data_IF_915310631903
#
_entry.id   IF_915310631903
#
_cell.length_a   1.000
_cell.length_b   1.000
_cell.length_c   1.000
_cell.angle_alpha   90.00
_cell.angle_beta   90.00
_cell.angle_gamma   90.00
#
_symmetry.space_group_name_H-M   'P 1'
#
loop_
_entity.id
_entity.type
_entity.pdbx_description
1 polymer ?
#
# COMPACT_ATOMS: atom_id res chain seq x y z
N UNK A 1 -0.32 -16.11 36.53
CA UNK A 1 -0.23 -14.76 35.41
C UNK A 1 0.38 -14.78 34.31
N UNK A 2 -0.34 -15.03 33.75
CA UNK A 2 0.10 -15.09 32.12
C UNK A 2 -1.66 -14.94 31.00
N UNK A 3 -1.38 -14.02 30.39
CA UNK A 3 -1.50 -13.85 29.04
C UNK A 3 -0.88 -12.07 28.31
N UNK A 4 0.43 -12.51 27.98
CA UNK A 4 1.04 -11.58 26.91
C UNK A 4 0.12 -11.83 25.64
N UNK A 5 -0.89 -10.61 25.01
CA UNK A 5 -1.38 -10.73 24.42
C UNK A 5 -0.15 -9.97 22.71
N UNK A 6 0.34 -10.61 22.33
CA UNK A 6 1.22 -9.85 21.13
C UNK A 6 0.11 -9.75 19.88
N UNK A 7 -0.21 -8.06 20.00
CA UNK A 7 -0.72 -7.91 18.91
C UNK A 7 0.00 -7.77 17.24
N UNK A 8 -0.08 -8.34 16.61
CA UNK A 8 0.55 -8.34 14.90
C UNK A 8 -0.06 -7.84 14.28
N UNK A 9 0.57 -6.08 13.94
CA UNK A 9 -0.08 -5.83 13.07
C UNK A 9 0.81 -4.66 11.75
N UNK A 10 0.24 -5.49 10.54
CA UNK A 10 1.24 -4.94 9.25
C UNK A 10 0.60 -5.38 7.91
N UNK A 11 0.29 -4.77 7.28
CA UNK A 11 0.74 -4.72 6.08
C UNK A 11 0.61 -3.29 4.72
N UNK A 12 1.48 -2.47 4.44
CA UNK A 12 1.03 -1.88 3.22
C UNK A 12 0.83 -2.30 1.73
N UNK A 13 -0.32 -1.74 0.94
CA UNK A 13 -0.61 -2.15 -0.24
C UNK A 13 -0.32 -0.43 -1.22
N UNK A 14 0.71 -0.65 -2.54
CA UNK A 14 0.85 0.70 -3.03
C UNK A 14 0.07 0.56 -4.58
N UNK A 15 -0.53 1.61 -4.55
CA UNK A 15 -1.25 2.07 -5.61
C UNK A 15 -0.76 2.58 -6.26
N UNK A 16 -0.49 3.02 -7.75
CA UNK A 16 -0.26 4.46 -8.87
C UNK A 16 -1.39 4.45 -9.64
N UNK A 17 -1.60 6.04 -9.80
CA UNK A 17 -2.58 6.57 -10.81
C UNK A 17 -1.85 7.98 -11.50
N UNK A 18 -2.18 7.83 -12.41
CA UNK A 18 -1.58 9.08 -13.13
C UNK A 18 -2.72 10.68 -12.93
N UNK A 19 -2.37 11.73 -12.89
CA UNK A 19 -3.22 12.53 -13.10
C UNK A 19 -4.04 13.06 -14.21
N UNK A 20 -4.99 13.00 -14.55
CA UNK A 20 -5.77 13.04 -15.89
C UNK A 20 -5.69 11.85 -16.81
N UNK A 21 -7.12 11.08 -16.83
CA UNK A 21 -7.78 10.81 -17.98
C UNK A 21 -7.60 9.09 -18.25
N UNK A 22 -8.98 8.69 -17.94
CA UNK A 22 -9.02 7.24 -18.21
C UNK A 22 -8.73 6.80 -19.70
N UNK A 23 -7.77 5.62 -19.66
CA UNK A 23 -6.61 5.20 -20.49
C UNK A 23 -5.54 4.53 -20.57
N UNK A 24 -5.48 3.76 -20.29
CA UNK A 24 -4.27 2.59 -20.44
C UNK A 24 -3.61 2.77 -18.76
N UNK A 25 -3.56 1.23 -18.30
CA UNK A 25 -2.50 1.16 -16.85
C UNK A 25 -1.21 1.58 -16.97
N UNK A 26 -0.59 2.22 -16.06
CA UNK A 26 0.55 2.82 -15.54
C UNK A 26 1.68 2.08 -15.79
N UNK A 27 2.59 2.02 -16.96
CA UNK A 27 3.85 0.93 -17.03
C UNK A 27 4.51 0.85 -16.25
N UNK A 28 4.84 -0.33 -14.97
CA UNK A 28 5.84 -0.28 -14.02
C UNK A 28 6.72 -1.38 -14.20
N UNK A 29 7.95 -0.42 -14.23
CA UNK A 29 9.29 -1.26 -14.29
C UNK A 29 10.12 -1.75 -12.93
N UNK A 30 11.12 -2.55 -13.17
CA UNK A 30 12.16 -2.85 -12.48
C UNK A 30 11.60 -3.41 -11.22
N UNK A 31 10.17 -3.77 -10.99
CA UNK A 31 9.33 -3.54 -9.26
C UNK A 31 10.90 -4.92 -8.85
N UNK A 32 10.26 -4.55 -7.16
CA UNK A 32 11.83 -4.93 -6.71
C UNK A 32 11.44 -4.98 -5.18
N UNK A 33 10.61 -5.98 -4.09
CA UNK A 33 10.72 -5.95 -2.76
C UNK A 33 12.56 -6.67 -2.11
N UNK A 34 12.95 -5.95 -1.50
CA UNK A 34 14.13 -6.26 -0.31
C UNK A 34 14.36 -7.36 -0.13
N UNK A 35 12.81 -8.01 0.26
CA UNK A 35 12.45 -9.57 0.44
C UNK A 35 13.26 -10.35 -0.23
N UNK A 36 13.13 -10.25 -1.51
CA UNK A 36 13.15 -11.29 -2.44
C UNK A 36 11.86 -11.49 -2.79
N UNK A 37 10.79 -11.77 -2.37
CA UNK A 37 9.04 -12.13 -2.95
C UNK A 37 8.93 -11.64 -3.98
N UNK A 38 8.06 -12.20 -5.15
CA UNK A 38 7.80 -11.82 -5.84
C UNK A 38 6.24 -10.85 -6.25
N UNK A 39 6.59 -9.67 -5.84
CA UNK A 39 5.85 -8.97 -5.99
C UNK A 39 5.28 -8.95 -7.18
N UNK A 40 4.05 -8.14 -7.49
CA UNK A 40 3.61 -8.44 -9.00
C UNK A 40 2.43 -7.13 -9.15
N UNK A 41 2.83 -6.59 -10.46
CA UNK A 41 1.79 -5.60 -11.19
C UNK A 41 0.75 -6.15 -11.64
N UNK A 42 -0.57 -6.13 -11.32
CA UNK A 42 -1.81 -6.72 -11.66
C UNK A 42 -1.52 -6.23 -13.28
N UNK A 43 -2.39 -7.52 -13.73
CA UNK A 43 -2.82 -7.27 -15.00
C UNK A 43 -3.99 -6.95 -15.87
N UNK A 44 -4.77 -6.24 -14.62
CA UNK A 44 -6.04 -5.59 -15.24
C UNK A 44 -6.08 -4.05 -14.18
N UNK A 45 -7.23 -3.57 -14.27
CA UNK A 45 -7.56 -2.31 -13.03
C UNK A 45 -8.12 -2.17 -12.29
N UNK A 46 -7.63 -1.78 -10.76
CA UNK A 46 -8.45 -1.83 -9.95
C UNK A 46 -9.65 -1.52 -9.74
N UNK A 47 -10.60 -2.98 -9.21
CA UNK A 47 -12.03 -2.82 -9.15
C UNK A 47 -12.26 -3.74 -7.39
N UNK A 48 -13.64 -3.42 -7.24
CA UNK A 48 -13.97 -3.73 -5.93
C UNK A 48 -14.17 -5.61 -6.20
N UNK A 49 -13.57 -6.24 -5.34
CA UNK A 49 -13.36 -8.31 -5.27
C UNK A 49 -12.07 -8.35 -5.80
N UNK A 50 -11.21 -7.26 -6.10
CA UNK A 50 -9.95 -7.77 -6.49
C UNK A 50 -9.00 -8.51 -5.26
N UNK A 51 -8.36 -9.32 -5.58
CA UNK A 51 -7.36 -10.18 -4.32
C UNK A 51 -6.40 -8.64 -4.16
N UNK A 52 -5.71 -8.74 -3.22
CA UNK A 52 -4.18 -7.08 -2.93
C UNK A 52 -3.33 -7.83 -2.58
N UNK A 53 -3.47 -9.19 -2.15
CA UNK A 53 -1.85 -9.71 -2.00
C UNK A 53 -1.37 -10.77 -2.99
N UNK A 54 -0.07 -11.42 -2.64
CA UNK A 54 0.30 -12.07 -3.83
C UNK A 54 0.62 -13.43 -2.70
N UNK A 55 0.31 -13.66 -1.38
CA UNK A 55 -0.05 -14.63 -0.55
C UNK A 55 -0.72 -14.81 0.06
N UNK A 56 -1.94 -13.83 0.27
CA UNK A 56 -3.52 -14.33 0.59
C UNK A 56 -4.70 -14.37 -0.37
N UNK A 57 -5.87 -14.45 0.15
CA UNK A 57 -6.87 -14.35 -0.56
C UNK A 57 -8.03 -13.40 -0.08
N UNK A 58 -7.63 -12.43 0.38
CA UNK A 58 -8.50 -11.25 1.04
C UNK A 58 -8.33 -10.33 -0.32
N UNK A 59 -9.99 -9.79 -0.10
CA UNK A 59 -10.37 -8.95 -1.29
C UNK A 59 -10.76 -7.64 -1.15
N UNK A 60 -11.21 -6.56 -1.99
CA UNK A 60 -11.31 -5.20 -1.51
C UNK A 60 -12.56 -5.42 -1.59
N UNK A 61 -13.86 -4.48 -0.79
CA UNK A 61 -15.12 -4.96 -0.50
C UNK A 61 -16.00 -3.58 -0.92
N UNK A 62 -15.47 -2.15 -0.70
CA UNK A 62 -15.29 -1.25 -0.92
C UNK A 62 -14.02 0.08 -1.04
N UNK A 63 -14.36 0.80 -2.05
CA UNK A 63 -12.53 2.24 -2.17
C UNK A 63 -13.60 3.47 -2.55
N UNK A 64 -13.11 4.51 -2.47
CA UNK A 64 -13.46 5.67 -2.79
C UNK A 64 -13.22 5.39 -4.80
N UNK A 65 -14.29 5.91 -5.22
CA UNK A 65 -14.21 5.48 -6.99
C UNK A 65 -12.84 6.22 -7.69
N UNK A 66 -12.39 7.05 -7.20
CA UNK A 66 -10.88 7.78 -7.26
C UNK A 66 -9.83 6.36 -7.70
N UNK A 67 -9.85 5.81 -6.51
CA UNK A 67 -9.27 4.74 -7.27
C UNK A 67 -9.47 3.48 -7.81
N UNK A 68 -10.50 3.20 -8.39
CA UNK A 68 -11.29 2.20 -9.27
C UNK A 68 -10.33 2.96 -10.66
N UNK A 69 -9.68 1.96 -11.54
CA UNK A 69 -9.24 2.02 -12.68
C UNK A 69 -7.85 1.87 -12.48
N UNK A 70 -6.97 1.99 -11.46
CA UNK A 70 -5.70 2.03 -10.89
C UNK A 70 -4.61 1.20 -11.65
N UNK A 71 -3.86 1.00 -11.55
CA UNK A 71 -2.90 0.22 -11.64
C UNK A 71 -2.61 -0.23 -10.28
N UNK A 72 -1.93 -1.22 -9.51
CA UNK A 72 -1.88 -1.72 -8.26
C UNK A 72 -0.58 -3.05 -8.01
N UNK A 73 0.44 -2.47 -7.36
CA UNK A 73 1.26 -3.54 -7.07
C UNK A 73 0.93 -4.32 -5.86
N UNK A 74 0.47 -5.71 -6.21
CA UNK A 74 0.18 -6.54 -5.18
C UNK A 74 1.62 -7.42 -4.26
N UNK A 75 1.35 -6.46 -3.09
CA UNK A 75 2.73 -6.92 -1.91
C UNK A 75 2.49 -8.39 -1.34
N UNK A 76 3.40 -8.59 -0.85
CA UNK A 76 3.35 -9.84 0.24
C UNK A 76 2.90 -9.20 1.81
N UNK A 77 1.72 -9.94 1.82
CA UNK A 77 1.62 -9.79 2.99
C UNK A 77 2.53 -10.87 4.43
N UNK A 78 3.57 -11.42 4.01
CA UNK A 78 4.30 -11.93 4.74
C UNK A 78 5.41 -10.59 5.04
N UNK A 79 5.86 -9.74 4.23
CA UNK A 79 6.31 -9.00 4.50
C UNK A 79 6.14 -7.56 4.76
N UNK A 80 5.13 -7.92 5.85
CA UNK A 80 4.66 -6.94 6.72
C UNK A 80 5.37 -6.69 7.53
N UNK A 81 6.20 -7.36 8.04
CA UNK A 81 7.50 -6.57 9.50
C UNK A 81 8.39 -5.87 8.65
N UNK A 82 8.56 -5.19 7.31
CA UNK A 82 9.48 -4.62 6.18
C UNK A 82 10.04 -3.36 6.74
N UNK A 83 11.93 -3.33 6.81
CA UNK A 83 12.19 -2.27 7.28
C UNK A 83 13.30 -1.72 6.38
N UNK A 84 13.60 -0.55 6.28
CA UNK A 84 14.73 -0.23 5.06
C UNK A 84 13.95 0.65 4.25
N UNK A 85 14.52 2.64 4.08
CA UNK A 85 14.11 3.79 3.51
C UNK A 85 13.61 3.09 2.30
N UNK A 86 13.94 2.12 1.50
CA UNK A 86 14.33 1.33 0.09
C UNK A 86 13.90 -0.28 -0.02
N UNK A 87 12.82 -0.44 0.64
CA UNK A 87 12.03 -1.93 0.71
C UNK A 87 11.61 -2.27 -0.17
N UNK A 88 10.75 -1.58 -0.85
CA UNK A 88 10.21 -1.36 -2.31
C UNK A 88 10.54 -0.75 -3.30
N UNK A 89 11.61 -1.21 -4.41
CA UNK A 89 11.81 -0.21 -5.51
C UNK A 89 10.92 -0.32 -6.90
N UNK A 90 10.63 0.28 -7.43
CA UNK A 90 9.81 0.63 -8.90
C UNK A 90 10.13 1.65 -9.42
N UNK A 91 9.94 1.36 -10.87
CA UNK A 91 9.87 2.51 -12.18
C UNK A 91 8.54 2.95 -12.56
N UNK A 92 8.63 4.09 -12.77
CA UNK A 92 7.32 4.64 -13.88
C UNK A 92 7.83 5.80 -15.08
N UNK A 93 6.75 5.09 -16.20
CA UNK A 93 7.40 6.04 -17.46
C UNK A 93 6.76 7.50 -17.79
N UNK A 94 5.93 7.69 -16.66
CA UNK A 94 5.50 8.90 -16.51
C UNK A 94 5.31 9.72 -15.31
N UNK A 95 4.65 10.97 -15.15
CA UNK A 95 4.53 11.17 -13.80
C UNK A 95 2.69 10.93 -13.09
N UNK A 96 3.34 10.30 -11.86
CA UNK A 96 2.40 9.42 -11.33
C UNK A 96 1.81 10.01 -9.84
N UNK A 97 0.40 9.97 -9.67
CA UNK A 97 0.04 9.84 -8.43
C UNK A 97 0.04 8.54 -7.34
N UNK A 98 1.55 8.38 -6.43
CA UNK A 98 1.34 7.18 -5.96
C UNK A 98 0.34 7.59 -4.24
N UNK A 99 -0.45 6.48 -4.37
CA UNK A 99 -1.49 5.76 -3.19
C UNK A 99 -1.13 4.75 -1.94
N UNK A 100 -0.61 4.98 -0.97
CA UNK A 100 -0.22 3.68 0.12
C UNK A 100 -1.03 3.62 0.48
N UNK A 101 -2.08 2.44 0.71
CA UNK A 101 -3.28 1.90 1.45
C UNK A 101 -2.41 1.33 2.39
N UNK A 102 -2.40 2.03 3.77
CA UNK A 102 -1.64 1.56 5.10
C UNK A 102 -2.71 1.06 6.15
N UNK A 103 -2.13 -0.22 6.38
CA UNK A 103 -3.02 -0.84 7.82
C UNK A 103 -3.73 0.01 8.64
N UNK A 104 -4.93 0.18 8.65
CA UNK A 104 -5.13 1.11 9.81
C UNK A 104 -5.38 0.49 10.97
N UNK A 105 -4.79 -0.76 11.29
CA UNK A 105 -3.87 -0.40 12.83
C UNK A 105 -2.69 0.47 12.75
N UNK A 106 -1.85 0.07 11.92
CA UNK A 106 -0.87 1.16 12.59
C UNK A 106 -0.80 2.68 12.15
N UNK A 107 -2.25 3.05 12.53
CA UNK A 107 -2.68 4.87 12.19
C UNK A 107 -3.07 4.61 13.44
N UNK A 108 -3.18 6.25 13.70
CA UNK A 108 -3.47 6.96 15.06
C UNK A 108 -4.34 6.37 15.66
N UNK A 109 -5.87 6.45 15.02
CA UNK A 109 -7.06 6.41 14.69
C UNK A 109 -7.48 4.93 15.67
N UNK A 110 -6.55 4.02 15.26
CA UNK A 110 -6.41 2.88 15.66
C UNK A 110 -5.51 2.70 17.07
N UNK A 111 -4.68 3.47 17.43
CA UNK A 111 -3.59 3.64 18.39
C UNK A 111 -2.48 3.30 17.72
N UNK A 112 -2.30 2.97 16.85
CA UNK A 112 -0.95 2.84 15.71
C UNK A 112 -0.16 3.76 15.88
N UNK A 113 0.89 3.83 15.12
CA UNK A 113 1.57 4.91 14.49
C UNK A 113 2.43 4.54 12.76
N UNK A 114 1.89 5.45 12.23
CA UNK A 114 2.67 5.27 10.80
C UNK A 114 4.04 5.51 11.03
N UNK A 115 4.94 4.67 9.72
CA UNK A 115 6.27 4.94 9.67
C UNK A 115 6.85 6.83 8.97
N UNK A 116 7.96 6.54 9.71
CA UNK A 116 8.39 8.40 9.44
C UNK A 116 8.15 8.67 8.19
N UNK A 117 8.80 7.59 7.27
CA UNK A 117 8.83 7.63 5.84
C UNK A 117 7.44 8.29 5.13
N UNK A 118 6.43 7.55 5.60
CA UNK A 118 5.45 7.33 4.73
C UNK A 118 4.26 8.97 5.67
N UNK A 119 4.40 9.23 6.75
CA UNK A 119 3.77 10.76 7.75
C UNK A 119 4.72 12.12 6.77
N UNK A 120 6.08 11.49 6.49
CA UNK A 120 6.86 12.66 5.86
C UNK A 120 7.01 12.93 4.57
N UNK A 121 6.42 11.73 3.86
CA UNK A 121 6.56 11.87 2.20
C UNK A 121 5.62 11.90 1.58
N UNK A 122 3.99 11.12 2.01
CA UNK A 122 3.16 11.76 2.16
C UNK A 122 1.86 12.11 2.69
N UNK A 123 0.67 12.45 2.03
CA UNK A 123 -0.19 13.57 2.68
C UNK A 123 -1.50 12.68 2.81
N UNK A 124 -1.41 12.11 4.07
CA UNK A 124 -2.92 11.51 4.45
C UNK A 124 -4.15 11.76 3.60
N UNK A 125 -4.91 10.91 3.11
CA UNK A 125 -6.32 11.14 2.29
C UNK A 125 -7.31 11.28 3.38
N UNK A 126 -7.55 12.21 4.08
CA UNK A 126 -8.94 12.06 4.91
C UNK A 126 -10.16 11.59 4.39
N UNK A 127 -10.47 11.09 5.32
CA UNK A 127 -12.04 10.28 5.04
C UNK A 127 -12.15 9.15 3.61
N UNK A 128 -11.04 8.92 3.54
CA UNK A 128 -10.64 7.84 2.41
C UNK A 128 -10.60 6.33 3.67
N UNK A 129 -11.24 5.63 2.97
CA UNK A 129 -11.45 4.39 3.62
C UNK A 129 -11.11 3.27 2.37
N UNK A 130 -10.27 1.93 2.42
CA UNK A 130 -10.45 0.88 1.33
C UNK A 130 -10.86 -0.30 2.42
N UNK A 131 -11.90 -0.67 2.06
CA UNK A 131 -12.64 -1.67 3.08
C UNK A 131 -12.09 -3.19 2.57
N UNK A 132 -12.02 -4.12 3.69
CA UNK A 132 -11.52 -5.34 2.82
C UNK A 132 -11.90 -6.75 3.19
N UNK A 133 -11.95 -7.51 3.26
CA UNK A 133 -12.04 -9.09 3.56
C UNK A 133 -11.79 -9.73 4.88
N UNK A 134 -10.46 -8.66 5.21
CA UNK A 134 -9.52 -8.85 6.53
C UNK A 134 -10.58 -8.33 7.44
N UNK A 135 -11.04 -8.92 8.43
CA UNK A 135 -12.37 -8.68 9.54
C UNK A 135 -11.40 -8.11 10.33
N UNK A 136 -9.78 -8.48 10.39
CA UNK A 136 -9.28 -8.26 11.94
C UNK A 136 -8.59 -6.73 11.48
N UNK A 137 -8.57 -6.25 10.02
CA UNK A 137 -7.96 -5.14 9.87
C UNK A 137 -9.05 -3.91 9.73
N UNK A 138 -10.26 -4.59 9.25
CA UNK A 138 -10.83 -3.91 8.28
C UNK A 138 -11.50 -2.62 7.38
N UNK A 139 -10.61 -2.30 7.58
CA UNK A 139 -9.97 -1.06 6.19
C UNK A 139 -8.45 -0.80 6.03
N UNK A 140 -7.67 -0.47 4.87
CA UNK A 140 -7.04 0.43 5.12
C UNK A 140 -7.03 2.08 4.94
N UNK A 141 -5.93 3.00 5.35
CA UNK A 141 -6.54 3.96 5.40
C UNK A 141 -5.18 4.67 4.02
N UNK A 142 -5.77 5.66 3.40
CA UNK A 142 -5.31 6.00 1.84
C UNK A 142 -4.12 7.16 2.77
N UNK A 143 -2.93 7.15 1.83
CA UNK A 143 -2.13 8.24 1.59
C UNK A 143 -1.35 8.43 0.09
N UNK A 144 -1.35 9.85 -0.09
CA UNK A 144 -0.65 9.72 -1.76
C UNK A 144 0.39 10.79 -1.26
N UNK A 145 0.88 10.89 -2.78
CA UNK A 145 2.57 11.15 -3.12
C UNK A 145 2.51 11.55 -4.81
N UNK A 146 3.38 12.90 -4.94
CA UNK A 146 2.83 12.89 -6.68
C UNK A 146 4.51 12.60 -6.83
N UNK A 147 4.69 11.71 -7.85
CA UNK A 147 5.92 11.54 -8.36
C UNK A 147 6.08 11.64 -9.92
N UNK A 148 7.51 12.38 -10.57
CA UNK A 148 7.92 12.58 -11.36
C UNK A 148 7.97 10.91 -11.88
N UNK A 149 8.20 10.97 -13.73
CA UNK A 149 8.98 9.67 -13.82
C UNK A 149 10.38 9.34 -13.80
N UNK A 150 10.96 8.32 -13.71
CA UNK A 150 11.93 7.90 -12.61
C UNK A 150 11.17 6.59 -12.05
N UNK A 151 12.66 6.28 -10.70
CA UNK A 151 12.75 5.16 -9.48
C UNK A 151 11.69 6.16 -8.76
N UNK A 152 10.87 5.55 -7.66
CA UNK A 152 10.43 5.39 -7.14
C UNK A 152 10.29 3.81 -5.61
N UNK A 153 10.97 4.81 -4.37
CA UNK A 153 11.35 4.16 -3.43
C UNK A 153 10.53 4.44 -2.17
N UNK A 154 9.88 3.33 -1.83
CA UNK A 154 9.12 2.82 -0.34
C UNK A 154 9.65 2.35 0.74
N UNK A 155 9.58 2.63 1.72
CA UNK A 155 9.68 2.44 2.92
C UNK A 155 9.50 1.24 3.56
N UNK A 156 9.86 0.40 4.60
CA UNK A 156 9.43 -0.49 5.20
C UNK A 156 8.33 -0.58 5.82
N UNK A 157 7.15 -1.00 5.92
CA UNK A 157 6.08 -1.07 6.74
C UNK A 157 6.28 -0.91 8.37
N UNK A 158 7.70 -1.40 8.92
CA UNK A 158 7.65 -1.52 10.55
C UNK A 158 8.93 -0.51 10.54
N UNK A 159 9.09 0.31 9.71
CA UNK A 159 10.33 1.22 9.63
C UNK A 159 9.70 2.24 11.09
N UNK A 160 10.81 2.85 11.85
CA UNK A 160 10.30 3.73 13.22
C UNK A 160 9.68 4.73 12.33
N UNK A 161 8.52 5.36 13.22
CA UNK A 161 7.98 4.94 14.49
C UNK A 161 7.06 3.79 14.67
N UNK A 162 6.64 3.37 13.20
CA UNK A 162 6.03 2.10 13.61
C UNK A 162 5.46 1.56 14.56
N UNK A 163 4.28 1.40 14.90
CA UNK A 163 3.98 0.49 15.86
C UNK A 163 3.01 -0.15 16.01
#
# INVERSE_FOLDING_TARGET
MKRVEWVLILTALVIAFSIAIAGDLIEVKNLKAKSGKPYKVAEKSLDVGDVYYIDRQYTIVSMPDELKGGTWIMTANDDKHSKGEDFLTFEVTQSVTVYILHDSRGEEEKGGTPPEWLSKNFEKVEDWKVEVTDASMGWFNVWKADFPKGEIKIGGNEDPPAA
#
